data_IF_925765178093
#
_entry.id   IF_925765178093
#
_cell.length_a   1.000
_cell.length_b   1.000
_cell.length_c   1.000
_cell.angle_alpha   90.00
_cell.angle_beta   90.00
_cell.angle_gamma   90.00
#
_symmetry.space_group_name_H-M   'P 1'
#
loop_
_entity.id
_entity.type
_entity.pdbx_description
1 polymer ?
#
# COMPACT_ATOMS: atom_id res chain seq x y z
N UNK A 1 -25.37 15.00 21.23
CA UNK A 1 -25.02 14.89 19.79
C UNK A 1 -24.61 13.65 19.95
N UNK A 2 -25.57 12.35 19.04
CA UNK A 2 -25.40 10.58 18.67
C UNK A 2 -25.01 10.79 17.57
N UNK A 3 -23.70 10.58 16.93
CA UNK A 3 -23.32 10.06 15.95
C UNK A 3 -23.87 8.70 15.81
N UNK A 4 -25.11 8.20 15.18
CA UNK A 4 -25.60 7.01 14.90
C UNK A 4 -25.47 6.53 13.59
N UNK A 5 -25.54 7.32 13.02
CA UNK A 5 -26.25 7.39 11.36
C UNK A 5 -25.19 7.70 9.75
N UNK A 6 -23.81 8.18 10.63
CA UNK A 6 -22.81 8.60 9.75
C UNK A 6 -22.06 7.25 9.34
N UNK A 7 -22.23 6.27 8.95
CA UNK A 7 -21.44 5.07 8.17
C UNK A 7 -21.97 4.70 6.99
N UNK A 8 -21.42 5.08 6.08
CA UNK A 8 -21.12 5.03 4.58
C UNK A 8 -21.02 3.48 4.54
N UNK A 9 -21.52 2.80 3.57
CA UNK A 9 -21.10 1.75 3.13
C UNK A 9 -20.90 1.57 1.41
N UNK A 10 -19.72 1.56 0.87
CA UNK A 10 -19.38 1.47 -0.57
C UNK A 10 -18.78 -0.03 -0.47
N UNK A 11 -19.78 -0.66 -1.68
CA UNK A 11 -19.47 -1.75 -2.28
C UNK A 11 -18.92 -1.80 -3.69
N UNK A 12 -17.83 -1.48 -3.97
CA UNK A 12 -17.15 -1.32 -5.35
C UNK A 12 -17.18 -2.44 -6.10
N UNK A 13 -16.77 -3.69 -5.59
CA UNK A 13 -16.57 -5.01 -6.59
C UNK A 13 -16.67 -5.93 -5.94
N UNK A 14 -17.80 -6.90 -6.06
CA UNK A 14 -18.04 -8.66 -5.70
C UNK A 14 -18.32 -9.06 -7.35
N UNK A 15 -17.49 -10.13 -7.51
CA UNK A 15 -17.39 -10.96 -8.60
C UNK A 15 -17.65 -12.59 -7.78
N UNK A 16 -17.98 -12.91 -8.92
CA UNK A 16 -17.91 -14.76 -8.41
C UNK A 16 -16.45 -15.01 -8.79
N UNK A 17 -16.18 -15.59 -7.76
CA UNK A 17 -14.52 -16.10 -8.05
C UNK A 17 -14.09 -17.58 -8.80
N UNK A 18 -14.68 -18.10 -9.09
CA UNK A 18 -15.20 -18.98 -10.16
C UNK A 18 -15.44 -18.64 -11.69
N UNK A 19 -15.81 -17.33 -11.75
CA UNK A 19 -15.87 -16.88 -12.89
C UNK A 19 -17.64 -17.79 -13.70
N UNK A 20 -17.92 -17.99 -12.60
CA UNK A 20 -19.00 -19.33 -13.31
C UNK A 20 -20.55 -18.80 -13.48
N UNK A 21 -20.70 -17.65 -12.84
CA UNK A 21 -22.20 -17.20 -12.92
C UNK A 21 -21.92 -15.86 -13.30
N UNK A 22 -23.72 -15.63 -14.24
CA UNK A 22 -23.67 -14.12 -14.25
C UNK A 22 -24.38 -13.53 -12.79
N UNK A 23 -24.63 -12.34 -13.41
CA UNK A 23 -25.53 -11.56 -12.15
C UNK A 23 -26.26 -12.14 -11.47
N UNK A 24 -25.96 -12.54 -9.96
CA UNK A 24 -27.33 -12.72 -9.01
C UNK A 24 -27.07 -11.56 -8.18
N UNK A 25 -28.53 -11.54 -7.55
CA UNK A 25 -29.44 -10.65 -6.95
C UNK A 25 -29.79 -10.78 -5.65
N UNK A 26 -30.37 -9.73 -4.89
CA UNK A 26 -31.04 -9.90 -3.61
C UNK A 26 -30.30 -10.47 -2.65
N UNK A 27 -29.19 -10.95 -2.42
CA UNK A 27 -28.42 -11.51 -1.73
C UNK A 27 -29.04 -10.38 -0.51
N UNK A 28 -28.37 -11.58 0.73
CA UNK A 28 -28.78 -10.57 2.47
C UNK A 28 -27.10 -10.63 2.45
N UNK A 29 -26.79 -10.07 3.53
CA UNK A 29 -25.48 -10.21 3.99
C UNK A 29 -25.82 -9.53 5.42
N UNK A 30 -24.63 -9.47 6.43
CA UNK A 30 -24.63 -9.17 8.21
C UNK A 30 -23.51 -9.09 8.39
N UNK A 31 -23.46 -8.39 9.23
CA UNK A 31 -22.36 -8.61 10.42
C UNK A 31 -22.33 -9.71 11.42
N UNK A 32 -21.47 -10.53 11.24
CA UNK A 32 -21.01 -11.68 12.40
C UNK A 32 -20.34 -11.53 13.40
N UNK A 33 -20.37 -12.22 14.33
CA UNK A 33 -19.00 -12.17 15.39
C UNK A 33 -17.55 -12.19 15.91
N UNK A 34 -17.51 -12.95 13.98
CA UNK A 34 -16.12 -13.56 14.41
C UNK A 34 -15.35 -13.21 13.29
N UNK A 35 -14.14 -13.08 13.12
CA UNK A 35 -13.18 -12.96 12.22
C UNK A 35 -13.31 -14.73 11.42
N UNK A 36 -13.33 -14.45 10.02
CA UNK A 36 -13.22 -15.86 9.37
C UNK A 36 -11.98 -16.09 9.65
N UNK A 37 -11.82 -17.09 9.19
CA UNK A 37 -10.50 -18.49 9.29
C UNK A 37 -9.73 -18.76 10.76
N UNK A 38 -10.26 -18.42 11.92
CA UNK A 38 -9.89 -18.59 13.09
C UNK A 38 -9.93 -20.14 13.43
N UNK A 39 -10.86 -20.95 12.54
CA UNK A 39 -10.69 -22.55 12.49
C UNK A 39 -9.71 -23.29 12.00
N UNK A 40 -8.67 -23.52 12.49
CA UNK A 40 -7.43 -24.12 11.72
C UNK A 40 -7.73 -24.95 11.35
N UNK A 41 -8.75 -26.00 10.65
CA UNK A 41 -8.93 -27.00 10.11
C UNK A 41 -9.55 -27.01 9.62
N UNK A 42 -10.82 -26.25 8.87
CA UNK A 42 -11.56 -26.62 8.17
C UNK A 42 -12.04 -25.28 6.80
N UNK A 43 -10.99 -25.61 6.03
CA UNK A 43 -10.71 -24.66 4.72
C UNK A 43 -11.95 -24.76 3.74
N UNK A 44 -12.57 -25.80 3.63
CA UNK A 44 -14.39 -25.85 2.86
C UNK A 44 -15.65 -24.80 3.39
N UNK A 45 -15.34 -24.96 4.92
CA UNK A 45 -16.47 -23.80 5.62
C UNK A 45 -16.05 -22.21 6.52
N UNK A 46 -14.92 -21.77 5.61
CA UNK A 46 -14.06 -20.71 6.15
C UNK A 46 -15.41 -19.61 6.52
N UNK A 47 -16.41 -19.53 6.05
CA UNK A 47 -17.46 -18.84 6.75
C UNK A 47 -18.40 -19.08 7.90
N UNK A 48 -18.01 -20.08 7.94
CA UNK A 48 -18.79 -20.60 9.32
C UNK A 48 -18.19 -20.45 10.83
N UNK A 49 -17.09 -20.35 10.62
CA UNK A 49 -16.44 -19.87 11.80
C UNK A 49 -16.39 -18.21 12.07
N UNK A 50 -17.02 -17.36 11.36
CA UNK A 50 -17.72 -16.17 11.45
C UNK A 50 -18.65 -16.18 12.50
N UNK A 51 -19.20 -17.41 13.00
CA UNK A 51 -20.61 -17.36 14.12
C UNK A 51 -21.42 -17.01 13.63
N UNK A 52 -22.28 -16.79 14.30
CA UNK A 52 -23.66 -16.33 14.50
C UNK A 52 -23.41 -14.43 14.06
N UNK A 53 -25.31 -14.06 14.00
CA UNK A 53 -25.37 -12.34 13.26
C UNK A 53 -24.69 -11.56 14.77
N UNK A 54 -23.95 -10.71 14.49
CA UNK A 54 -23.65 -9.56 15.52
C UNK A 54 -24.88 -8.95 16.26
N UNK A 55 -25.40 -9.24 17.95
CA UNK A 55 -26.55 -8.74 17.84
C UNK A 55 -25.75 -8.07 19.20
N UNK A 56 -25.47 -7.12 19.61
CA UNK A 56 -25.18 -6.43 20.98
C UNK A 56 -26.41 -6.15 21.45
N UNK A 57 -27.64 -5.56 20.70
CA UNK A 57 -28.61 -5.69 22.05
C UNK A 57 -29.86 -6.87 21.85
N UNK A 58 -29.33 -8.05 21.82
CA UNK A 58 -29.75 -9.14 22.26
C UNK A 58 -31.40 -8.54 21.24
N UNK A 59 -31.43 -8.09 19.95
CA UNK A 59 -32.59 -8.24 19.64
C UNK A 59 -33.25 -9.68 19.52
N UNK A 60 -34.41 -10.06 19.62
CA UNK A 60 -34.99 -11.43 19.15
C UNK A 60 -35.45 -11.43 17.16
N UNK A 61 -34.61 -12.47 17.33
CA UNK A 61 -34.37 -13.01 15.14
C UNK A 61 -36.06 -13.85 15.31
N UNK A 62 -36.91 -14.01 16.06
CA UNK A 62 -38.06 -14.96 15.75
C UNK A 62 -38.88 -14.18 14.92
N UNK A 63 -39.16 -14.68 13.30
CA UNK A 63 -40.10 -14.08 12.53
C UNK A 63 -40.84 -12.59 12.72
N UNK A 64 -41.73 -13.15 13.76
CA UNK A 64 -42.27 -11.88 14.50
C UNK A 64 -41.43 -10.39 14.85
N UNK A 65 -40.48 -10.43 15.36
CA UNK A 65 -39.62 -9.37 16.06
C UNK A 65 -38.81 -8.61 14.55
N UNK A 66 -38.09 -9.42 13.61
CA UNK A 66 -37.56 -9.62 12.34
C UNK A 66 -38.12 -9.18 11.51
N UNK A 67 -39.52 -9.43 11.27
CA UNK A 67 -40.53 -8.30 9.82
C UNK A 67 -40.51 -7.42 10.13
N UNK A 68 -39.96 -6.55 11.45
CA UNK A 68 -40.29 -5.33 11.96
C UNK A 68 -38.77 -4.16 11.33
N UNK A 69 -37.69 -5.26 11.20
CA UNK A 69 -36.83 -4.77 10.56
C UNK A 69 -37.11 -4.70 8.77
N UNK A 70 -37.61 -3.30 8.68
CA UNK A 70 -37.41 -3.63 6.90
C UNK A 70 -37.12 -2.37 6.72
N UNK A 71 -37.17 -1.30 5.36
CA UNK A 71 -36.54 -0.51 4.76
C UNK A 71 -37.33 0.86 5.08
N UNK A 72 -38.85 0.70 5.48
CA UNK A 72 -39.95 1.22 6.33
C UNK A 72 -40.00 2.16 7.06
N UNK A 73 -38.91 1.17 8.74
CA UNK A 73 -38.60 1.51 9.16
C UNK A 73 -37.32 2.55 9.98
N UNK A 74 -36.74 3.43 9.13
CA UNK A 74 -35.56 4.17 9.30
C UNK A 74 -34.99 4.23 10.72
N UNK A 75 -36.24 4.58 12.13
CA UNK A 75 -35.90 4.78 13.37
C UNK A 75 -35.32 3.74 13.88
N UNK A 76 -34.86 2.10 13.28
CA UNK A 76 -34.38 1.07 13.88
C UNK A 76 -33.07 0.67 13.18
N UNK A 77 -33.02 1.64 11.87
CA UNK A 77 -31.64 1.42 10.91
C UNK A 77 -30.48 1.77 11.14
N UNK A 78 -29.42 1.07 10.42
CA UNK A 78 -27.84 1.52 10.51
C UNK A 78 -27.15 2.40 11.42
N UNK A 79 -27.14 1.44 12.50
CA UNK A 79 -26.21 1.62 13.61
C UNK A 79 -24.94 0.48 13.37
N UNK A 80 -24.42 0.54 12.57
CA UNK A 80 -22.96 0.66 12.02
C UNK A 80 -21.37 0.72 12.87
N UNK A 81 -21.68 1.66 14.02
CA UNK A 81 -20.65 1.99 14.67
C UNK A 81 -18.97 1.77 14.54
N UNK A 82 -18.38 2.41 13.87
CA UNK A 82 -17.04 1.89 13.91
C UNK A 82 -16.25 2.29 14.77
N UNK A 83 -17.08 2.56 16.27
CA UNK A 83 -16.14 3.00 17.66
C UNK A 83 -17.07 2.47 18.37
N UNK A 84 -16.71 2.83 19.83
CA UNK A 84 -17.57 2.07 21.09
C UNK A 84 -17.68 0.86 21.44
N UNK A 85 -18.29 0.63 22.56
CA UNK A 85 -18.93 -1.00 23.05
C UNK A 85 -19.23 -1.99 21.68
N UNK A 86 -20.07 -1.21 20.68
CA UNK A 86 -20.71 -1.74 19.95
C UNK A 86 -20.19 -1.52 18.68
N UNK A 87 -19.23 -1.94 18.71
CA UNK A 87 -18.20 -1.10 17.28
C UNK A 87 -18.15 -2.36 16.47
N UNK A 88 -18.59 -2.60 15.10
CA UNK A 88 -18.29 -3.69 13.57
C UNK A 88 -17.10 -3.96 13.59
N UNK A 89 -15.64 -3.22 14.54
CA UNK A 89 -14.56 -3.44 14.22
C UNK A 89 -14.34 -4.91 14.64
N UNK A 90 -13.62 -5.66 13.73
CA UNK A 90 -12.60 -6.79 14.27
C UNK A 90 -13.90 -7.87 14.13
N UNK A 91 -15.33 -7.55 13.81
CA UNK A 91 -16.21 -8.62 13.22
C UNK A 91 -16.62 -8.63 11.93
N UNK A 92 -16.90 -9.70 10.97
CA UNK A 92 -17.26 -9.86 9.54
C UNK A 92 -18.55 -9.37 8.77
N UNK A 93 -18.63 -9.09 7.77
CA UNK A 93 -19.25 -9.65 6.65
C UNK A 93 -19.58 -10.85 6.17
N UNK A 94 -20.86 -11.46 5.78
CA UNK A 94 -20.93 -12.25 5.52
C UNK A 94 -21.97 -12.06 4.58
N UNK A 95 -21.91 -12.63 3.20
CA UNK A 95 -23.41 -12.26 1.74
C UNK A 95 -23.74 -13.82 2.13
N UNK A 96 -24.96 -14.13 2.18
CA UNK A 96 -25.61 -15.00 1.74
C UNK A 96 -26.49 -15.46 0.52
N UNK A 97 -26.02 -16.63 -0.08
CA UNK A 97 -27.03 -17.08 -0.93
C UNK A 97 -28.58 -18.45 -0.54
N UNK A 98 -29.27 -17.70 -0.43
CA UNK A 98 -30.53 -18.37 -0.06
C UNK A 98 -30.97 -19.88 -1.25
N UNK A 99 -30.40 -19.66 -2.26
CA UNK A 99 -30.52 -20.67 -3.36
C UNK A 99 -29.16 -21.87 -3.52
N UNK A 100 -28.94 -21.60 -2.24
CA UNK A 100 -27.82 -22.50 -2.19
C UNK A 100 -27.69 -24.15 -1.80
N UNK A 101 -27.07 -25.11 -2.71
CA UNK A 101 -27.35 -26.53 -2.38
C UNK A 101 -27.22 -26.60 -0.88
N UNK A 102 -28.15 -27.21 -0.35
CA UNK A 102 -28.32 -27.68 1.15
C UNK A 102 -26.32 -28.04 1.90
N UNK A 103 -26.04 -28.85 0.94
CA UNK A 103 -24.50 -29.23 1.53
C UNK A 103 -23.83 -28.13 1.49
N UNK A 104 -23.78 -27.13 0.84
CA UNK A 104 -22.91 -26.24 0.98
C UNK A 104 -23.06 -25.21 2.34
N UNK A 105 -24.38 -24.78 2.31
CA UNK A 105 -24.50 -23.73 3.32
C UNK A 105 -25.03 -22.78 2.60
N UNK A 106 -25.38 -21.81 3.53
CA UNK A 106 -26.07 -20.32 2.81
C UNK A 106 -24.91 -19.48 2.20
N UNK A 107 -24.55 -19.76 3.19
CA UNK A 107 -22.78 -18.46 3.55
C UNK A 107 -21.90 -18.54 1.82
N UNK A 108 -22.22 -17.67 1.30
CA UNK A 108 -21.88 -17.63 -0.24
C UNK A 108 -20.32 -17.01 0.12
N UNK A 109 -20.16 -15.75 0.73
CA UNK A 109 -18.53 -15.29 1.02
C UNK A 109 -18.57 -14.68 2.35
N UNK A 110 -17.75 -14.28 2.66
CA UNK A 110 -17.16 -13.69 3.96
C UNK A 110 -16.25 -13.00 4.13
N UNK A 111 -15.81 -11.23 4.56
CA UNK A 111 -14.84 -10.77 5.16
C UNK A 111 -14.79 -10.21 6.69
N UNK A 112 -13.41 -10.21 6.76
CA UNK A 112 -13.40 -9.45 8.11
C UNK A 112 -13.47 -7.80 8.09
N UNK A 113 -14.30 -7.01 9.17
CA UNK A 113 -14.17 -5.46 9.08
C UNK A 113 -13.24 -4.94 9.49
N UNK A 114 -12.14 -4.65 8.72
CA UNK A 114 -11.02 -3.81 9.27
C UNK A 114 -10.56 -2.34 9.20
N UNK A 115 -10.32 -2.12 10.46
CA UNK A 115 -9.86 -0.58 10.66
C UNK A 115 -8.79 -0.61 9.41
N UNK A 116 -9.03 0.69 8.45
CA UNK A 116 -8.19 1.05 7.96
C UNK A 116 -7.34 2.10 8.53
N UNK A 117 -5.72 1.92 8.46
CA UNK A 117 -4.72 3.12 8.84
C UNK A 117 -3.69 3.94 7.88
N UNK A 118 -4.39 4.68 7.93
CA UNK A 118 -3.32 6.07 6.72
C UNK A 118 -2.02 5.46 6.78
N UNK A 119 -1.64 6.02 5.61
CA UNK A 119 0.36 6.09 5.63
C UNK A 119 0.40 7.30 6.04
N UNK A 120 1.76 7.46 6.58
CA UNK A 120 2.35 8.62 6.87
C UNK A 120 3.38 8.39 6.59
N UNK A 121 4.13 9.14 5.65
CA UNK A 121 5.94 9.68 4.93
C UNK A 121 6.16 10.64 5.85
N UNK A 122 8.07 10.76 6.35
CA UNK A 122 8.02 11.13 6.86
C UNK A 122 9.56 12.22 6.89
N UNK A 123 10.18 12.73 6.43
CA UNK A 123 11.66 13.14 5.81
C UNK A 123 12.26 14.17 6.68
N UNK A 124 12.65 13.83 8.07
CA UNK A 124 12.93 15.03 9.20
C UNK A 124 14.45 14.79 9.38
N UNK A 125 15.23 13.66 8.54
CA UNK A 125 16.58 13.27 8.73
C UNK A 125 17.39 14.02 6.77
N UNK A 126 18.24 15.17 6.99
CA UNK A 126 18.71 15.72 6.14
C UNK A 126 20.54 15.30 6.06
N UNK A 127 20.44 14.66 4.73
CA UNK A 127 22.15 14.36 4.64
C UNK A 127 22.85 15.51 3.21
N UNK A 128 23.52 16.02 3.51
CA UNK A 128 24.43 16.25 2.72
C UNK A 128 26.08 15.76 2.17
N UNK A 129 26.64 16.66 1.50
CA UNK A 129 28.09 16.55 1.28
C UNK A 129 28.62 16.95 2.77
N UNK A 130 29.45 16.81 3.18
CA UNK A 130 30.52 17.41 4.20
C UNK A 130 31.07 19.47 3.89
N UNK A 131 30.53 19.57 5.19
CA UNK A 131 30.80 21.19 4.79
C UNK A 131 29.52 22.17 3.88
N UNK A 132 28.32 21.63 4.08
CA UNK A 132 27.14 22.11 2.95
C UNK A 132 26.30 23.01 3.53
N UNK A 133 26.48 23.25 5.18
CA UNK A 133 25.72 23.68 6.13
C UNK A 133 24.88 22.86 6.68
N UNK A 134 23.30 22.97 6.87
CA UNK A 134 22.07 22.70 7.55
C UNK A 134 20.96 22.66 7.44
N UNK A 135 20.30 21.98 6.67
CA UNK A 135 18.62 22.00 6.71
C UNK A 135 17.73 21.43 7.94
N UNK A 136 17.20 21.88 8.39
CA UNK A 136 16.55 21.65 9.33
C UNK A 136 14.82 21.61 9.01
N UNK A 137 13.99 20.32 9.73
CA UNK A 137 12.94 20.62 9.80
C UNK A 137 12.02 19.28 8.94
N UNK A 138 10.97 19.48 8.68
CA UNK A 138 10.26 17.93 8.18
C UNK A 138 9.59 18.31 6.85
N UNK A 139 9.01 17.13 6.03
CA UNK A 139 8.58 17.55 5.13
C UNK A 139 7.49 16.12 4.87
N UNK A 140 6.37 16.31 5.81
CA UNK A 140 5.60 14.91 6.02
C UNK A 140 4.02 14.59 4.68
N UNK A 141 4.02 13.81 4.90
CA UNK A 141 3.05 13.17 3.75
C UNK A 141 2.06 12.34 4.54
N UNK A 142 0.58 12.75 4.06
CA UNK A 142 -0.30 11.92 4.81
C UNK A 142 -1.65 11.45 4.30
N UNK A 143 -2.02 10.40 4.20
CA UNK A 143 -3.22 9.59 3.02
C UNK A 143 -3.87 8.71 3.92
N UNK A 144 -5.10 8.92 3.60
CA UNK A 144 -6.03 8.23 4.43
C UNK A 144 -6.66 7.00 4.14
N UNK A 145 -6.36 6.68 2.74
CA UNK A 145 -6.58 5.95 1.80
C UNK A 145 -5.70 5.95 0.34
N UNK A 146 -5.81 4.75 -0.16
CA UNK A 146 -5.58 4.65 -1.60
C UNK A 146 -6.15 5.41 -2.63
N UNK A 147 -7.12 5.28 -2.17
CA UNK A 147 -8.29 6.48 -2.93
C UNK A 147 -8.34 7.93 -2.31
N UNK A 148 -7.69 8.15 -1.34
CA UNK A 148 -7.56 9.14 -0.65
C UNK A 148 -6.69 10.29 -1.63
N UNK A 149 -6.81 11.37 -1.74
CA UNK A 149 -5.64 12.89 -1.57
C UNK A 149 -4.22 12.77 -0.42
N UNK A 150 -3.43 12.80 -0.92
CA UNK A 150 -2.39 12.71 -0.45
C UNK A 150 -1.88 14.40 0.21
N UNK A 151 -2.46 14.40 1.45
CA UNK A 151 -1.75 16.15 2.05
C UNK A 151 -0.46 15.92 2.67
N UNK A 152 -0.05 17.40 2.34
CA UNK A 152 1.58 17.46 2.26
C UNK A 152 1.99 18.37 3.45
N UNK A 153 2.62 18.63 4.26
CA UNK A 153 3.43 19.42 4.44
C UNK A 153 4.94 19.79 4.97
N UNK A 154 5.49 20.72 4.38
CA UNK A 154 6.63 20.96 4.12
C UNK A 154 6.99 22.44 5.16
N UNK A 155 7.70 22.18 6.17
CA UNK A 155 8.46 22.88 6.66
C UNK A 155 9.87 22.55 6.99
N UNK A 156 10.47 23.72 6.31
CA UNK A 156 12.15 23.97 6.04
C UNK A 156 12.47 24.86 6.31
N UNK A 157 13.84 24.64 6.88
CA UNK A 157 14.76 26.06 7.73
C UNK A 157 16.35 25.54 7.20
N UNK A 158 16.83 27.04 7.18
CA UNK A 158 18.42 26.32 6.74
C UNK A 158 18.61 26.56 5.06
N UNK A 159 17.17 27.55 4.39
CA UNK A 159 17.54 27.30 2.85
C UNK A 159 18.57 28.35 2.18
N UNK A 160 19.33 29.76 3.41
CA UNK A 160 20.30 30.30 3.08
C UNK A 160 19.55 30.85 2.06
N UNK A 161 18.57 31.22 1.26
CA UNK A 161 18.18 31.66 -0.18
C UNK A 161 18.84 31.53 -1.12
N UNK A 162 19.77 30.55 -1.04
CA UNK A 162 20.37 29.80 -2.57
C UNK A 162 19.38 28.36 -2.85
N UNK A 163 18.62 27.81 -1.98
CA UNK A 163 17.65 26.70 -2.39
C UNK A 163 17.01 27.19 -3.45
N UNK A 164 16.41 25.80 -4.35
CA UNK A 164 15.51 26.33 -5.97
C UNK A 164 14.76 25.23 -5.25
N UNK A 165 14.64 24.31 -6.55
CA UNK A 165 13.68 22.89 -6.68
C UNK A 165 13.90 22.20 -5.24
N UNK A 166 12.83 21.38 -4.94
CA UNK A 166 12.91 19.61 -4.43
C UNK A 166 11.94 18.82 -5.11
N UNK A 167 12.08 17.75 -5.09
CA UNK A 167 11.32 16.69 -5.84
C UNK A 167 12.13 15.69 -5.05
N UNK A 168 10.97 14.86 -5.37
CA UNK A 168 10.98 13.16 -4.91
C UNK A 168 11.74 12.35 -5.59
N UNK A 169 12.89 11.66 -5.31
CA UNK A 169 14.08 10.97 -5.81
C UNK A 169 13.57 9.67 -6.12
N UNK A 170 14.26 8.78 -7.19
CA UNK A 170 13.69 7.24 -7.02
C UNK A 170 13.94 6.34 -5.71
N UNK A 171 15.07 6.31 -5.22
CA UNK A 171 15.82 5.70 -4.34
C UNK A 171 15.81 6.56 -2.49
N UNK A 172 15.83 5.98 -1.32
CA UNK A 172 16.23 5.98 -0.66
C UNK A 172 17.69 6.96 -0.48
N UNK A 173 18.11 7.44 0.38
CA UNK A 173 19.50 7.91 0.47
C UNK A 173 20.38 7.11 1.51
N UNK A 174 21.66 6.91 1.04
CA UNK A 174 22.13 6.03 2.16
C UNK A 174 23.36 6.88 3.08
N UNK A 175 23.50 7.12 4.00
CA UNK A 175 23.84 7.68 4.87
C UNK A 175 25.13 7.75 5.21
N UNK A 176 25.88 6.53 4.51
CA UNK A 176 27.03 6.32 4.69
C UNK A 176 28.07 6.46 4.11
N UNK A 177 27.40 7.51 2.69
CA UNK A 177 27.98 7.50 1.16
C UNK A 177 28.88 9.17 1.84
N UNK A 178 30.09 9.33 0.98
CA UNK A 178 30.67 10.70 1.35
C UNK A 178 30.06 11.79 0.04
N UNK A 179 28.71 10.85 -0.91
CA UNK A 179 28.20 12.03 -1.67
C UNK A 179 26.90 11.61 -1.46
N UNK A 180 25.73 11.56 -0.31
CA UNK A 180 24.80 10.72 -0.37
C UNK A 180 23.69 11.10 -1.08
N UNK A 181 23.49 12.67 -1.76
CA UNK A 181 22.96 13.26 -2.59
C UNK A 181 22.64 13.13 -3.99
N UNK A 182 24.20 12.69 -4.47
CA UNK A 182 24.42 12.39 -5.78
C UNK A 182 23.72 11.91 -6.87
N UNK A 183 23.62 12.45 -8.31
CA UNK A 183 22.83 11.46 -9.67
C UNK A 183 22.80 9.85 -9.42
N UNK A 184 23.66 9.66 -8.98
CA UNK A 184 24.37 7.73 -9.01
C UNK A 184 23.18 7.18 -7.81
N UNK A 185 23.35 8.24 -6.79
CA UNK A 185 23.17 7.47 -4.97
C UNK A 185 21.23 7.34 -5.10
N UNK A 186 20.73 8.87 -5.72
CA UNK A 186 19.35 8.80 -5.48
C UNK A 186 18.83 8.81 -7.12
N UNK A 187 19.45 8.79 -8.24
CA UNK A 187 18.88 8.87 -9.41
C UNK A 187 18.11 9.76 -9.70
N UNK A 188 17.07 9.75 -11.29
CA UNK A 188 16.58 10.69 -10.90
C UNK A 188 15.25 11.50 -10.61
N UNK A 189 14.25 12.34 -10.99
CA UNK A 189 13.06 12.37 -10.36
C UNK A 189 12.35 11.22 -10.38
N UNK A 190 11.14 11.25 -9.41
CA UNK A 190 10.16 9.91 -9.47
C UNK A 190 9.30 10.59 -10.59
N UNK A 191 9.69 9.86 -11.89
CA UNK A 191 8.25 10.00 -12.91
C UNK A 191 7.30 8.95 -13.75
N UNK A 192 6.70 7.90 -12.49
CA UNK A 192 6.23 6.89 -12.85
C UNK A 192 5.01 6.90 -14.23
N UNK A 193 4.32 8.10 -14.14
CA UNK A 193 3.70 8.55 -15.63
C UNK A 193 4.30 9.33 -16.74
N UNK A 194 5.70 8.99 -16.87
CA UNK A 194 7.00 9.48 -17.87
C UNK A 194 6.29 10.56 -18.52
N UNK A 195 5.58 11.74 -17.54
CA UNK A 195 5.20 13.27 -17.77
C UNK A 195 7.01 13.93 -18.74
N UNK A 196 6.56 14.52 -19.56
CA UNK A 196 7.95 15.28 -20.22
C UNK A 196 7.84 16.46 -19.41
N UNK A 197 8.99 16.60 -18.58
CA UNK A 197 9.53 18.22 -18.17
C UNK A 197 9.05 19.87 -18.90
N UNK A 198 9.40 19.81 -20.35
CA UNK A 198 9.21 20.56 -20.93
C UNK A 198 8.18 21.14 -21.11
N UNK A 199 7.12 20.28 -20.94
CA UNK A 199 5.73 20.25 -21.16
C UNK A 199 4.77 20.77 -19.87
N UNK A 200 5.63 20.72 -19.09
CA UNK A 200 4.79 21.23 -17.39
C UNK A 200 4.58 22.82 -17.43
N UNK A 201 3.49 23.31 -16.55
CA UNK A 201 3.54 24.85 -16.59
C UNK A 201 4.66 25.19 -15.46
N UNK A 202 4.57 26.41 -15.21
CA UNK A 202 5.54 27.22 -14.39
C UNK A 202 4.93 26.79 -13.35
N UNK A 203 6.16 26.69 -11.98
CA UNK A 203 5.82 26.71 -11.12
C UNK A 203 4.40 26.58 -9.49
N UNK A 204 3.74 26.08 -9.53
CA UNK A 204 2.40 26.53 -9.00
C UNK A 204 1.43 26.92 -9.85
N UNK A 205 1.28 27.01 -10.82
CA UNK A 205 0.23 27.12 -12.07
C UNK A 205 -0.49 26.11 -12.95
N UNK A 206 0.06 25.06 -12.64
CA UNK A 206 -0.47 23.61 -13.21
C UNK A 206 -1.66 22.93 -11.89
N UNK A 207 -2.57 21.80 -12.89
CA UNK A 207 -2.94 20.90 -12.08
C UNK A 207 -1.83 19.95 -11.51
N UNK A 208 -2.03 19.21 -10.38
CA UNK A 208 -1.04 18.28 -9.84
C UNK A 208 -0.44 17.07 -11.03
N UNK A 209 -1.22 17.01 -11.49
CA UNK A 209 -1.07 15.34 -12.84
C UNK A 209 -0.25 16.12 -13.98
N UNK A 210 -0.07 17.34 -14.56
CA UNK A 210 0.72 18.28 -15.56
C UNK A 210 2.41 18.25 -15.10
N UNK A 211 2.51 17.61 -14.12
CA UNK A 211 3.73 17.75 -13.25
C UNK A 211 4.17 15.99 -13.15
N UNK A 212 5.35 15.90 -13.20
CA UNK A 212 6.34 14.88 -12.79
C UNK A 212 5.57 14.61 -11.55
N UNK A 213 5.64 13.18 -11.29
CA UNK A 213 4.84 12.96 -9.79
C UNK A 213 5.80 13.50 -8.68
N UNK A 214 6.68 13.06 -8.28
CA UNK A 214 8.17 13.92 -7.90
C UNK A 214 8.48 15.04 -7.83
N UNK A 215 7.76 15.53 -8.67
CA UNK A 215 8.37 17.38 -9.00
C UNK A 215 7.35 18.58 -8.23
N UNK A 216 7.52 18.27 -6.46
CA UNK A 216 7.28 19.10 -5.34
C UNK A 216 7.33 20.47 -5.66
N UNK A 217 8.42 20.85 -6.33
CA UNK A 217 8.88 22.31 -6.74
C UNK A 217 7.66 23.37 -7.81
N UNK A 218 7.71 22.41 -8.91
CA UNK A 218 6.93 22.06 -9.84
C UNK A 218 5.06 22.85 -9.16
N UNK A 219 4.75 21.34 -8.39
CA UNK A 219 3.35 21.67 -7.78
C UNK A 219 3.24 22.49 -6.85
N UNK A 220 4.00 22.89 -5.93
CA UNK A 220 3.73 23.25 -4.74
C UNK A 220 4.68 24.58 -4.65
N UNK A 221 5.24 25.03 -5.50
CA UNK A 221 6.23 26.50 -5.33
C UNK A 221 7.82 26.24 -5.26
N UNK A 222 8.18 27.25 -5.40
CA UNK A 222 10.19 26.29 -5.75
C UNK A 222 10.53 27.34 -4.09
N UNK A 223 11.44 27.08 -3.88
CA UNK A 223 12.41 27.69 -2.36
C UNK A 223 13.21 28.55 -2.53
N UNK A 224 13.11 28.99 -3.75
CA UNK A 224 13.87 30.49 -4.04
C UNK A 224 13.95 31.44 -3.52
N UNK A 225 15.30 32.34 -3.17
CA UNK A 225 15.12 33.26 -2.17
C UNK A 225 14.84 33.07 -0.86
N UNK A 226 14.36 32.13 -0.62
CA UNK A 226 13.77 32.24 0.79
C UNK A 226 14.61 31.62 1.90
N UNK A 227 14.79 31.53 3.50
CA UNK A 227 15.59 31.31 4.54
C UNK A 227 15.32 30.53 5.17
N UNK A 228 13.21 30.00 5.32
CA UNK A 228 12.47 29.27 5.09
C UNK A 228 11.43 29.00 4.44
N UNK A 229 10.74 28.23 4.88
CA UNK A 229 9.34 27.76 3.89
C UNK A 229 8.85 26.84 4.44
N UNK A 230 7.35 27.52 5.05
CA UNK A 230 6.18 26.39 5.34
C UNK A 230 5.25 26.67 4.78
N UNK A 231 4.43 25.27 4.29
CA UNK A 231 3.26 25.27 3.56
C UNK A 231 2.14 23.76 3.70
N UNK A 232 1.25 24.13 3.26
CA UNK A 232 -0.18 22.69 3.18
C UNK A 232 -0.40 22.50 1.99
N UNK A 233 -0.14 21.46 1.39
CA UNK A 233 -0.99 21.05 -0.29
C UNK A 233 -1.81 19.50 -0.06
N UNK A 234 -2.51 19.79 -0.86
CA UNK A 234 -3.60 18.48 -1.26
C UNK A 234 -2.44 18.15 -2.66
N UNK A 235 -2.67 17.08 -3.17
CA UNK A 235 -2.13 16.29 -4.10
C UNK A 235 -2.58 14.99 -4.35
N UNK A 236 -3.17 14.92 -5.29
CA UNK A 236 -3.98 14.23 -6.04
C UNK A 236 -3.01 12.51 -6.82
N UNK A 237 -1.81 13.27 -6.96
CA UNK A 237 -0.76 12.27 -7.91
C UNK A 237 0.65 11.79 -7.18
N UNK A 238 0.43 12.15 -6.05
CA UNK A 238 1.69 11.46 -4.57
C UNK A 238 1.02 10.60 -4.25
N UNK A 239 1.20 9.22 -4.63
CA UNK A 239 0.47 8.12 -3.72
C UNK A 239 1.30 7.52 -2.81
N UNK A 240 0.88 7.29 -1.33
CA UNK A 240 1.47 6.30 -0.54
C UNK A 240 1.39 5.19 -0.16
N UNK A 241 -0.17 4.98 -1.33
CA UNK A 241 -0.53 3.49 -1.47
C UNK A 241 0.18 2.53 -2.74
N UNK A 242 -0.25 1.48 -3.19
CA UNK A 242 0.33 0.71 -3.96
C UNK A 242 1.57 1.09 -4.52
N UNK A 243 1.56 0.29 -6.12
CA UNK A 243 3.07 0.49 -6.81
C UNK A 243 3.75 1.54 -7.39
N UNK A 244 3.23 2.53 -7.34
CA UNK A 244 3.17 4.03 -7.47
C UNK A 244 3.79 5.19 -5.78
N UNK A 245 3.97 4.54 -4.99
CA UNK A 245 4.35 5.17 -3.71
C UNK A 245 5.69 5.63 -3.80
N UNK A 246 5.81 6.20 -2.99
CA UNK A 246 6.60 7.68 -2.73
C UNK A 246 7.36 7.20 -1.57
N UNK A 247 6.87 6.36 -0.82
CA UNK A 247 7.28 4.98 0.36
C UNK A 247 8.66 4.90 0.21
N UNK A 248 9.43 5.07 1.19
CA UNK A 248 10.66 4.04 0.94
C UNK A 248 11.85 5.23 -0.26
N UNK A 249 11.75 6.02 -1.02
CA UNK A 249 12.28 7.15 -1.70
C UNK A 249 12.48 8.13 -0.79
N UNK A 250 13.67 9.15 -1.71
CA UNK A 250 14.30 10.76 -0.95
C UNK A 250 14.04 11.72 -1.44
N UNK A 251 13.60 12.46 -0.77
CA UNK A 251 13.77 14.07 -1.30
C UNK A 251 14.75 14.57 -1.26
N UNK A 252 15.21 15.13 -2.75
CA UNK A 252 16.80 16.47 -2.88
C UNK A 252 16.28 17.25 -3.03
N UNK A 253 16.87 18.25 -2.32
CA UNK A 253 16.37 19.93 -2.43
C UNK A 253 17.89 20.25 -3.10
N UNK A 254 17.78 21.16 -4.09
CA UNK A 254 19.09 21.42 -5.06
C UNK A 254 19.15 23.39 -4.83
N UNK A 255 20.21 23.65 -5.05
CA UNK A 255 20.56 24.95 -4.96
C UNK A 255 20.17 25.61 -5.77
N UNK A 256 19.61 26.63 -6.54
CA UNK A 256 20.24 27.70 -7.85
C UNK A 256 20.67 27.65 -8.55
N UNK A 257 22.27 27.71 -7.68
CA UNK A 257 23.75 27.40 -9.13
C UNK A 257 23.86 26.44 -9.35
N UNK A 258 23.62 25.62 -10.59
CA UNK A 258 23.65 25.03 -11.47
C UNK A 258 22.77 24.03 -11.40
N UNK A 259 21.86 24.09 -10.87
CA UNK A 259 21.08 23.31 -10.54
C UNK A 259 21.30 22.22 -9.44
N UNK A 260 22.02 22.18 -8.12
CA UNK A 260 23.39 21.51 -7.95
C UNK A 260 22.27 20.54 -6.62
N UNK A 261 22.21 18.70 -6.98
CA UNK A 261 21.77 18.59 -5.47
C UNK A 261 22.15 18.89 -3.97
N UNK A 262 21.65 18.96 -2.93
CA UNK A 262 22.24 20.03 -1.85
C UNK A 262 22.04 19.04 -1.00
N UNK A 263 21.25 18.92 -0.44
CA UNK A 263 20.71 18.08 0.95
C UNK A 263 19.50 17.23 0.39
N UNK A 264 19.02 15.81 0.84
CA UNK A 264 18.56 14.99 0.74
C UNK A 264 17.97 14.33 1.91
N UNK A 265 17.13 13.51 2.00
CA UNK A 265 16.58 12.67 3.02
C UNK A 265 15.62 11.64 2.87
N UNK A 266 15.45 10.18 3.21
CA UNK A 266 15.04 9.02 3.15
C UNK A 266 12.93 9.44 3.72
N UNK A 267 12.39 9.09 2.81
CA UNK A 267 10.27 9.04 2.76
C UNK A 267 10.73 7.50 3.57
N UNK A 268 10.79 7.93 5.21
CA UNK A 268 10.73 6.35 5.97
C UNK A 268 8.94 7.02 6.61
N UNK A 269 8.44 5.59 7.35
CA UNK A 269 8.00 5.69 8.18
C UNK A 269 7.43 6.60 9.27
N UNK A 270 6.27 7.48 9.43
CA UNK A 270 5.90 8.64 10.49
C UNK A 270 4.94 7.56 11.54
N UNK A 271 5.73 7.22 12.55
CA UNK A 271 4.50 7.10 13.29
C UNK A 271 4.67 6.87 15.09
N UNK A 272 3.84 7.10 16.12
CA UNK A 272 4.12 6.81 16.83
C UNK A 272 4.06 5.47 17.77
N UNK A 273 5.40 5.44 18.35
CA UNK A 273 5.70 4.40 19.25
C UNK A 273 4.47 4.01 20.24
N UNK A 274 3.91 4.95 20.60
CA UNK A 274 2.20 4.62 21.28
C UNK A 274 1.25 3.89 20.54
N UNK A 275 1.66 3.86 19.12
CA UNK A 275 1.09 3.46 18.02
C UNK A 275 0.78 2.20 17.37
N UNK A 276 1.85 2.28 16.73
CA UNK A 276 2.60 1.30 16.08
C UNK A 276 3.68 1.18 16.49
N UNK A 277 4.56 -0.08 15.93
CA UNK A 277 5.82 -0.60 15.88
C UNK A 277 6.24 -1.22 14.11
N UNK A 278 7.50 -0.56 13.89
CA UNK A 278 8.12 -1.42 12.67
C UNK A 278 8.80 -2.65 12.84
N UNK A 279 8.28 -3.52 11.92
CA UNK A 279 9.29 -5.08 11.50
C UNK A 279 9.56 -4.67 10.46
N UNK A 280 11.00 -5.35 10.43
CA UNK A 280 11.83 -5.56 9.12
C UNK A 280 12.29 -6.69 8.78
N UNK A 281 12.23 -7.21 7.25
CA UNK A 281 12.51 -8.75 7.10
C UNK A 281 13.87 -8.59 5.86
N UNK A 282 14.52 -9.32 5.86
CA UNK A 282 15.59 -9.47 4.56
C UNK A 282 15.52 -10.80 4.09
N UNK A 283 15.46 -11.38 2.63
CA UNK A 283 15.21 -11.77 2.26
C UNK A 283 16.99 -11.89 1.24
N UNK A 284 18.02 -12.68 1.79
CA UNK A 284 19.34 -12.54 0.71
C UNK A 284 19.94 -13.10 -0.28
N UNK A 285 20.52 -12.72 -0.95
CA UNK A 285 20.68 -13.80 -2.15
C UNK A 285 22.54 -13.69 -2.01
N UNK A 286 23.18 -14.76 -1.90
CA UNK A 286 24.32 -14.61 -1.34
C UNK A 286 25.15 -15.98 -1.87
N UNK A 287 24.74 -16.42 -3.11
CA UNK A 287 25.52 -17.08 -4.08
C UNK A 287 26.26 -16.59 -4.88
N UNK A 288 27.71 -16.62 -4.74
CA UNK A 288 28.91 -16.09 -5.14
C UNK A 288 28.99 -16.16 -6.77
N UNK A 289 28.36 -18.08 -6.96
CA UNK A 289 27.68 -18.00 -8.13
C UNK A 289 26.82 -17.91 -8.81
N UNK A 290 25.61 -17.42 -8.23
CA UNK A 290 24.58 -17.25 -8.57
C UNK A 290 24.06 -15.67 -9.80
N UNK A 291 23.20 -15.95 -10.33
CA UNK A 291 22.93 -14.99 -12.09
C UNK A 291 22.14 -13.76 -10.88
N UNK A 292 22.18 -13.78 -9.72
CA UNK A 292 21.59 -12.31 -8.81
C UNK A 292 22.31 -12.33 -7.16
N UNK A 293 23.15 -11.36 -6.77
CA UNK A 293 23.31 -11.06 -5.30
C UNK A 293 23.00 -9.75 -4.54
N UNK A 294 22.78 -9.73 -3.71
CA UNK A 294 22.40 -8.84 -3.17
C UNK A 294 21.28 -9.55 -1.89
N UNK A 295 20.09 -8.12 -1.73
CA UNK A 295 18.53 -8.66 -0.98
C UNK A 295 17.75 -7.84 -0.83
N UNK A 296 16.59 -8.22 -0.60
CA UNK A 296 15.77 -7.96 -0.55
C UNK A 296 14.80 -7.34 0.85
N UNK A 297 14.29 -6.04 1.34
CA UNK A 297 14.47 -5.76 2.82
C UNK A 297 12.49 -5.39 2.65
N UNK A 298 11.99 -6.10 2.98
CA UNK A 298 10.60 -5.62 3.54
C UNK A 298 10.78 -4.73 5.04
N UNK A 299 9.49 -3.94 4.90
CA UNK A 299 9.22 -2.86 6.28
C UNK A 299 7.62 -3.05 6.45
N UNK A 300 7.38 -3.17 7.61
CA UNK A 300 5.49 -3.53 7.86
C UNK A 300 5.53 -2.78 9.47
N UNK A 301 4.79 -1.82 9.26
CA UNK A 301 4.10 -1.06 10.42
C UNK A 301 2.84 -1.84 11.33
N UNK A 302 3.38 -2.12 12.02
CA UNK A 302 2.18 -2.74 13.35
C UNK A 302 1.39 -2.35 14.07
N UNK A 303 0.26 -2.15 14.17
CA UNK A 303 -0.52 -1.17 15.14
C UNK A 303 -0.84 -1.61 16.20
N UNK A 304 -0.36 -0.99 16.98
CA UNK A 304 -0.89 -1.35 18.78
C UNK A 304 -2.40 -1.36 19.03
N UNK A 305 -3.31 -2.58 18.20
CA UNK A 305 -4.52 -2.33 19.15
C UNK A 305 -5.24 -3.06 19.89
N UNK A 306 -5.66 -2.75 20.85
CA UNK A 306 -6.47 -3.38 22.27
C UNK A 306 -6.65 -4.44 21.48
N UNK A 307 -7.57 -4.88 20.34
CA UNK A 307 -8.01 -5.88 19.70
C UNK A 307 -6.48 -6.68 19.32
N UNK A 308 -6.52 -7.94 20.27
CA UNK A 308 -5.60 -9.30 19.51
C UNK A 308 -6.03 -9.87 18.19
N UNK A 309 -6.83 -9.43 17.55
CA UNK A 309 -8.07 -9.66 16.43
C UNK A 309 -7.51 -8.83 14.96
N UNK A 310 -6.17 -7.95 15.05
CA UNK A 310 -5.97 -7.13 14.40
C UNK A 310 -4.28 -7.39 13.98
N UNK A 311 -3.81 -7.29 12.31
CA UNK A 311 -2.41 -7.33 11.76
C UNK A 311 -2.60 -6.44 10.43
N UNK A 312 -2.96 -5.43 10.59
CA UNK A 312 -3.04 -4.46 8.69
C UNK A 312 -1.60 -4.74 8.49
N UNK A 313 -0.93 -5.63 7.35
CA UNK A 313 0.21 -4.80 7.54
C UNK A 313 0.59 -4.40 5.96
N UNK A 314 1.88 -3.12 6.41
CA UNK A 314 1.82 -2.51 4.58
C UNK A 314 3.30 -3.15 4.21
N UNK A 315 3.22 -3.68 3.06
CA UNK A 315 5.15 -4.80 2.90
C UNK A 315 5.01 -3.70 1.94
N UNK A 316 7.10 -3.40 2.48
CA UNK A 316 7.60 -2.20 1.42
C UNK A 316 8.64 -3.38 0.93
N UNK A 317 9.04 -3.58 -0.14
CA UNK A 317 9.75 -4.56 -0.40
C UNK A 317 11.05 -3.53 -1.39
N UNK A 318 12.48 -3.56 -0.73
CA UNK A 318 13.39 -2.67 -1.31
C UNK A 318 14.78 -3.84 -1.68
N UNK A 319 14.87 -3.96 -2.75
CA UNK A 319 15.99 -4.74 -3.07
C UNK A 319 17.74 -3.75 -3.78
N UNK A 320 18.64 -4.27 -2.72
CA UNK A 320 19.83 -3.74 -3.16
C UNK A 320 20.69 -4.74 -3.89
N UNK A 321 21.81 -4.51 -4.62
CA UNK A 321 23.13 -4.70 -5.56
C UNK A 321 24.25 -4.54 -4.91
N UNK A 322 24.84 -5.23 -4.65
CA UNK A 322 26.32 -4.82 -4.69
C UNK A 322 27.63 -5.80 -5.87
N UNK A 323 27.56 -4.94 -7.42
CA UNK A 323 28.21 -5.56 -8.32
C UNK A 323 29.66 -6.04 -8.23
N UNK A 324 30.21 -7.60 -8.27
CA UNK A 324 31.41 -7.81 -8.63
C UNK A 324 31.07 -9.35 -9.22
N UNK A 325 30.94 -9.74 -10.53
CA UNK A 325 31.07 -10.52 -11.01
C UNK A 325 32.60 -10.83 -12.14
N UNK A 326 33.34 -11.45 -11.60
CA UNK A 326 34.02 -11.59 -12.35
C UNK A 326 33.82 -13.43 -13.26
N UNK A 327 34.30 -14.01 -14.28
CA UNK A 327 33.55 -14.70 -14.96
C UNK A 327 34.10 -15.89 -13.96
N UNK A 328 33.29 -16.79 -13.99
CA UNK A 328 34.12 -18.67 -14.92
C UNK A 328 33.13 -19.63 -14.12
N UNK A 329 32.47 -20.52 -15.49
CA UNK A 329 32.33 -21.77 -15.10
C UNK A 329 30.94 -22.65 -14.27
N UNK A 330 30.39 -23.09 -15.01
CA UNK A 330 29.12 -24.13 -15.05
C UNK A 330 29.03 -25.01 -13.63
N UNK A 331 27.83 -24.84 -12.80
CA UNK A 331 27.39 -25.49 -12.03
C UNK A 331 25.86 -25.64 -11.06
N UNK A 332 25.36 -26.60 -11.18
CA UNK A 332 23.95 -27.21 -11.55
C UNK A 332 22.87 -26.30 -10.50
N UNK A 333 21.31 -26.90 -11.36
CA UNK A 333 20.48 -25.51 -10.55
C UNK A 333 19.37 -25.98 -9.16
N UNK A 334 20.03 -27.00 -8.69
CA UNK A 334 19.37 -27.91 -8.06
C UNK A 334 18.63 -26.73 -6.73
N UNK A 335 19.46 -25.86 -6.05
CA UNK A 335 19.09 -25.00 -4.86
C UNK A 335 17.52 -24.30 -5.01
N UNK A 336 17.44 -23.80 -6.14
CA UNK A 336 16.14 -22.78 -6.42
C UNK A 336 15.06 -23.91 -6.41
N UNK A 337 14.98 -24.22 -6.99
CA UNK A 337 13.60 -25.94 -7.20
C UNK A 337 13.76 -26.16 -5.73
N UNK A 338 14.18 -26.17 -4.75
CA UNK A 338 13.85 -26.78 -3.36
C UNK A 338 12.73 -25.72 -2.60
N UNK A 339 12.84 -24.81 -2.98
CA UNK A 339 11.25 -23.45 -2.74
C UNK A 339 10.04 -24.05 -3.20
N UNK A 340 9.99 -25.13 -3.75
CA UNK A 340 9.03 -25.23 -3.65
C UNK A 340 7.68 -24.85 -4.49
N UNK A 341 6.77 -24.66 -4.20
CA UNK A 341 5.71 -24.15 -4.68
C UNK A 341 5.56 -22.13 -4.31
N UNK A 342 4.64 -21.65 -5.36
CA UNK A 342 4.22 -20.30 -4.72
C UNK A 342 3.29 -20.24 -3.45
N UNK A 343 3.82 -19.84 -2.40
CA UNK A 343 2.80 -19.46 -1.12
C UNK A 343 1.47 -19.29 -1.72
N UNK A 344 0.59 -19.92 -1.51
CA UNK A 344 -0.87 -19.97 -1.49
C UNK A 344 -1.69 -20.20 -0.30
N UNK A 345 -1.95 -19.67 0.72
CA UNK A 345 -2.39 -20.46 2.15
C UNK A 345 -3.87 -19.77 1.79
N UNK A 346 -4.26 -18.92 1.36
CA UNK A 346 -5.80 -18.56 0.87
C UNK A 346 -6.65 -19.46 -0.46
N UNK A 347 -5.49 -20.41 -1.01
CA UNK A 347 -6.25 -20.94 -2.04
C UNK A 347 -6.78 -20.04 -3.15
N UNK A 348 -6.31 -19.36 -3.70
CA UNK A 348 -6.89 -18.71 -5.11
C UNK A 348 -6.41 -19.30 -5.87
N UNK A 349 -7.38 -19.63 -7.33
CA UNK A 349 -7.58 -20.25 -8.08
C UNK A 349 -7.29 -22.00 -7.73
N UNK A 350 -7.85 -22.20 -6.87
CA UNK A 350 -8.96 -23.47 -6.67
C UNK A 350 -10.27 -23.88 -7.87
N UNK A 351 -11.01 -23.62 -8.16
CA UNK A 351 -11.74 -23.45 -9.00
C UNK A 351 -11.51 -24.28 -10.12
N UNK A 352 -10.16 -23.80 -10.85
CA UNK A 352 -9.79 -24.25 -12.22
C UNK A 352 -8.05 -24.22 -12.23
N UNK A 353 -7.73 -25.30 -11.15
CA UNK A 353 -5.88 -25.29 -10.86
C UNK A 353 -5.15 -24.98 -12.19
N UNK A 354 -5.97 -25.38 -13.12
CA UNK A 354 -4.60 -26.02 -14.46
C UNK A 354 -5.12 -24.73 -15.56
N UNK A 355 -5.82 -23.86 -14.81
CA UNK A 355 -6.24 -23.01 -16.22
C UNK A 355 -6.00 -21.70 -16.08
N UNK A 356 -3.84 -21.92 -16.21
CA UNK A 356 -3.06 -20.96 -16.35
C UNK A 356 -3.52 -19.16 -16.91
N UNK A 357 -4.17 -19.56 -18.10
CA UNK A 357 -4.72 -18.34 -18.74
C UNK A 357 -5.56 -17.00 -17.84
N UNK A 358 -6.66 -18.34 -17.21
CA UNK A 358 -7.62 -17.36 -15.80
C UNK A 358 -6.25 -16.37 -15.15
N UNK A 359 -5.60 -17.06 -14.44
CA UNK A 359 -4.87 -16.66 -13.35
C UNK A 359 -3.67 -15.39 -13.54
N UNK A 360 -3.57 -15.53 -14.78
CA UNK A 360 -2.66 -14.48 -15.72
C UNK A 360 -3.65 -13.13 -15.94
N UNK A 361 -4.50 -13.61 -16.16
CA UNK A 361 -5.73 -12.23 -16.67
C UNK A 361 -6.26 -12.08 -15.16
N UNK A 362 -6.49 -12.40 -14.38
CA UNK A 362 -7.19 -12.14 -12.68
C UNK A 362 -5.99 -11.50 -11.56
N UNK A 363 -4.87 -12.11 -11.70
CA UNK A 363 -3.77 -11.43 -11.19
C UNK A 363 -3.14 -10.50 -11.68
N UNK A 364 -3.53 -8.94 -10.89
CA UNK A 364 -2.55 -8.35 -11.22
C UNK A 364 -2.51 -7.25 -10.01
N UNK A 365 -1.67 -5.77 -10.32
CA UNK A 365 -1.77 -4.95 -9.42
C UNK A 365 -2.71 -4.18 -9.29
N UNK A 366 -3.84 -4.39 -10.13
CA UNK A 366 -5.04 -3.35 -9.72
C UNK A 366 -5.48 -4.27 -8.71
N UNK A 367 -5.81 -5.61 -8.86
CA UNK A 367 -6.22 -6.69 -8.23
C UNK A 367 -5.41 -7.73 -7.57
N UNK A 368 -5.04 -7.00 -6.85
CA UNK A 368 -3.43 -7.94 -5.90
C UNK A 368 -4.12 -9.21 -4.85
N UNK A 369 -5.74 -8.76 -4.71
CA UNK A 369 -5.91 -9.81 -3.70
C UNK A 369 -6.43 -11.19 -4.32
N UNK A 370 -6.24 -11.56 -5.88
CA UNK A 370 -5.92 -12.01 -6.62
C UNK A 370 -5.19 -13.17 -7.24
N UNK A 371 -4.00 -12.66 -6.80
CA UNK A 371 -2.48 -13.89 -6.89
C UNK A 371 -2.31 -14.35 -5.45
N UNK A 372 -1.87 -15.24 -5.87
CA UNK A 372 -1.26 -15.85 -4.85
C UNK A 372 -0.47 -15.12 -3.67
N UNK A 373 -0.20 -15.47 -2.42
CA UNK A 373 0.14 -14.52 -1.20
C UNK A 373 1.59 -14.23 -1.84
N UNK A 374 1.82 -15.34 -1.96
CA UNK A 374 3.89 -15.54 -2.66
C UNK A 374 3.90 -14.84 -4.13
N UNK A 375 3.04 -14.30 -4.79
CA UNK A 375 2.87 -14.03 -6.01
C UNK A 375 3.66 -12.53 -5.92
N UNK A 376 4.56 -12.04 -5.74
CA UNK A 376 4.62 -10.49 -5.57
C UNK A 376 4.73 -9.95 -6.75
N UNK A 377 5.44 -10.21 -7.81
CA UNK A 377 5.16 -10.05 -9.10
C UNK A 377 3.90 -9.58 -10.07
N UNK A 378 2.73 -10.63 -9.75
CA UNK A 378 1.57 -10.56 -9.65
C UNK A 378 0.95 -9.05 -8.93
N UNK A 379 1.57 -8.63 -7.96
CA UNK A 379 1.28 -8.28 -6.70
C UNK A 379 1.48 -6.65 -7.24
N UNK A 380 2.41 -6.61 -7.08
CA UNK A 380 3.23 -5.45 -6.92
C UNK A 380 3.90 -5.00 -8.11
N UNK A 381 4.07 -5.73 -9.36
CA UNK A 381 5.07 -5.54 -10.68
C UNK A 381 6.13 -6.40 -10.91
N UNK A 382 6.98 -6.37 -11.89
CA UNK A 382 8.32 -7.15 -12.12
C UNK A 382 9.26 -6.51 -11.96
N UNK A 383 10.43 -7.19 -11.57
CA UNK A 383 11.42 -6.09 -10.98
C UNK A 383 12.58 -6.71 -12.14
N UNK A 384 13.20 -5.20 -12.24
CA UNK A 384 14.46 -5.08 -13.21
C UNK A 384 15.83 -5.12 -12.70
N UNK A 385 16.57 -6.30 -13.18
CA UNK A 385 17.78 -6.40 -12.56
C UNK A 385 19.15 -6.24 -13.31
N UNK A 386 19.85 -5.32 -13.11
CA UNK A 386 20.96 -4.87 -14.04
C UNK A 386 21.88 -3.64 -13.32
N UNK A 387 22.48 -2.73 -13.65
CA UNK A 387 23.48 -2.21 -13.25
C UNK A 387 23.55 -0.85 -12.06
N UNK A 388 21.98 -0.43 -12.17
CA UNK A 388 21.20 0.08 -11.14
C UNK A 388 20.27 0.11 -10.35
N UNK A 389 19.92 0.75 -8.96
CA UNK A 389 18.89 0.05 -8.13
C UNK A 389 17.51 -0.37 -8.51
N UNK A 390 17.65 -1.76 -8.14
CA UNK A 390 16.31 -2.55 -8.60
C UNK A 390 15.17 -1.57 -8.09
N UNK A 391 14.01 -1.83 -9.15
CA UNK A 391 12.41 -1.15 -9.08
C UNK A 391 11.51 -2.39 -9.39
N UNK A 392 10.65 -1.82 -8.93
CA UNK A 392 9.04 -2.69 -9.58
C UNK A 392 8.73 -2.15 -10.43
N UNK A 393 8.38 -2.56 -11.82
CA UNK A 393 7.73 -2.06 -12.70
C UNK A 393 6.42 -2.42 -13.16
N UNK A 394 5.98 -1.33 -13.34
CA UNK A 394 4.15 -1.14 -13.63
C UNK A 394 3.79 -2.60 -14.73
N UNK A 395 3.25 -3.23 -14.72
CA UNK A 395 2.51 -3.51 -15.59
C UNK A 395 2.47 -2.80 -17.04
N UNK A 396 2.69 -3.03 -18.59
CA UNK A 396 2.13 -2.24 -19.50
C UNK A 396 0.91 -2.19 -19.39
N UNK A 397 -0.36 -1.43 -19.68
CA UNK A 397 -1.10 -1.25 -20.05
C UNK A 397 -1.51 -1.76 -21.53
N UNK A 398 -2.62 -2.74 -21.66
CA UNK A 398 -2.50 -3.67 -22.55
C UNK A 398 -2.92 -2.54 -23.72
N UNK A 399 -1.73 -2.64 -25.16
CA UNK A 399 -2.13 -1.97 -26.17
C UNK A 399 -3.92 -1.98 -26.83
N UNK A 400 -3.86 -0.68 -26.69
CA UNK A 400 -5.44 -0.86 -26.94
C UNK A 400 -5.32 -1.18 -28.91
#
# INVERSE_FOLDING_TARGET
>A
MTPLADTSVLVQELLYSDGSRNNTGDHRWHVHDDIPGRDFYNWTMRCVSAGPHYNPHKVSTKERGYRQCGADNPLRYTNLPLSGPFSILGHSIVIHDDHAPKHRGDRMACAGIHRLFRHKGVVNKWQSTRGAGSVEGKVEFIQESEYDLTNTEVDLRGLEAIASGYHVHMVPVEDELEFPCEGSTTLGHYNPLNMTPSDSPPPAKGTNDLYEAGDLAGKYGTLEGRTWFKGHFNDTNLQLFGSTSIMGRSIVIHKKEKNARWFCGSIGWGYSPAEARQVSAIASFHNPQGYAWGYVRMRQLIYMTVASKFDPSTQLVRVRESSRCGRWSEVFPVRCVAAGYRWNPYLIHLAYPNDRDFYERECGPSVPLRCDVGDLSGRLGTIDVGDQAIRVRRPKPPSV
#
